data_IF_718743273716
#
_entry.id   IF_718743273716
#
_cell.length_a   1.000
_cell.length_b   1.000
_cell.length_c   1.000
_cell.angle_alpha   90.00
_cell.angle_beta   90.00
_cell.angle_gamma   90.00
#
_symmetry.space_group_name_H-M   'P 1'
#
loop_
_entity.id
_entity.type
_entity.pdbx_description
1 polymer ?
#
# COMPACT_ATOMS: atom_id res chain seq x y z
N UNK A 1 23.92 -12.95 3.35
CA UNK A 1 23.08 -13.91 3.72
C UNK A 1 22.48 -14.69 2.51
N UNK A 2 22.86 -16.26 2.88
CA UNK A 2 21.85 -16.84 2.18
C UNK A 2 21.21 -17.29 3.12
N UNK A 3 19.65 -16.83 2.59
CA UNK A 3 18.52 -17.33 3.48
C UNK A 3 17.91 -18.70 3.15
N UNK A 4 17.83 -19.37 4.43
CA UNK A 4 16.98 -20.57 3.88
C UNK A 4 15.75 -21.09 3.25
N UNK A 5 15.66 -22.31 2.93
CA UNK A 5 14.17 -22.56 2.26
C UNK A 5 12.94 -22.03 3.16
N UNK A 6 12.36 -21.04 2.49
CA UNK A 6 11.15 -20.68 3.46
C UNK A 6 9.60 -20.66 2.33
N UNK A 7 8.81 -21.39 3.12
CA UNK A 7 7.59 -21.41 2.39
C UNK A 7 6.48 -20.17 1.97
N UNK A 8 7.16 -18.95 2.69
CA UNK A 8 6.59 -17.54 2.81
C UNK A 8 6.01 -16.94 0.95
N UNK A 9 7.36 -17.48 -0.10
CA UNK A 9 6.65 -16.86 -0.75
C UNK A 9 5.73 -17.52 -1.61
N UNK A 10 5.60 -18.64 -1.48
CA UNK A 10 4.29 -19.51 -2.27
C UNK A 10 3.53 -19.67 -2.15
N UNK A 11 3.25 -19.65 -0.47
CA UNK A 11 2.21 -19.08 0.26
C UNK A 11 1.47 -17.33 0.07
N UNK A 12 2.50 -16.49 0.03
CA UNK A 12 2.27 -14.88 -0.26
C UNK A 12 1.66 -15.00 -1.81
N UNK A 13 2.42 -16.06 -3.06
CA UNK A 13 2.06 -16.11 -3.96
C UNK A 13 0.21 -16.71 -4.11
N UNK A 14 -0.58 -17.56 -3.60
CA UNK A 14 -1.47 -18.33 -3.16
C UNK A 14 -2.16 -17.30 -2.52
N UNK A 15 -1.87 -16.74 -1.27
CA UNK A 15 -2.77 -15.26 -0.73
C UNK A 15 -3.15 -14.43 -1.75
N UNK A 16 -2.43 -13.67 -2.57
CA UNK A 16 -2.33 -12.83 -3.82
C UNK A 16 -3.28 -13.36 -4.86
N UNK A 17 -3.48 -14.24 -5.10
CA UNK A 17 -3.92 -14.95 -6.46
C UNK A 17 -5.89 -15.39 -5.78
N UNK A 18 -5.42 -15.66 -4.48
CA UNK A 18 -6.86 -15.87 -3.79
C UNK A 18 -7.94 -14.86 -3.68
N UNK A 19 -6.63 -13.46 -3.27
CA UNK A 19 -7.49 -12.20 -2.81
C UNK A 19 -8.03 -11.69 -4.65
N UNK A 20 -7.26 -11.58 -4.99
CA UNK A 20 -7.97 -11.20 -6.37
C UNK A 20 -9.17 -12.07 -7.17
N UNK A 21 -8.77 -13.24 -7.22
CA UNK A 21 -9.92 -13.93 -7.74
C UNK A 21 -10.83 -13.95 -6.74
N UNK A 22 -10.70 -13.54 -5.54
CA UNK A 22 -11.73 -13.40 -4.38
C UNK A 22 -12.91 -12.09 -4.42
N UNK A 23 -11.72 -10.90 -5.23
CA UNK A 23 -12.36 -10.11 -5.94
C UNK A 23 -13.32 -9.96 -6.64
N UNK A 24 -13.22 -10.93 -7.68
CA UNK A 24 -13.43 -11.61 -9.38
C UNK A 24 -15.25 -11.70 -8.82
N UNK A 25 -14.95 -12.83 -7.58
CA UNK A 25 -16.11 -13.51 -7.02
C UNK A 25 -16.96 -12.41 -6.46
N UNK A 26 -16.45 -11.69 -5.59
CA UNK A 26 -17.16 -10.51 -4.73
C UNK A 26 -17.91 -9.78 -5.63
N UNK A 27 -17.30 -8.79 -7.23
CA UNK A 27 -17.78 -8.31 -7.53
C UNK A 27 -19.10 -9.10 -9.04
N UNK A 28 -18.85 -10.23 -9.06
CA UNK A 28 -19.74 -10.54 -10.27
C UNK A 28 -20.58 -11.63 -9.58
N UNK A 29 -20.19 -12.35 -8.40
CA UNK A 29 -21.18 -13.53 -8.27
C UNK A 29 -21.82 -12.84 -6.16
N UNK A 30 -21.47 -11.53 -5.88
CA UNK A 30 -21.56 -11.02 -4.37
C UNK A 30 -21.35 -11.96 -3.38
N UNK A 31 -20.15 -13.25 -3.39
CA UNK A 31 -19.64 -13.77 -2.06
C UNK A 31 -17.79 -13.08 -1.81
N UNK A 32 -18.56 -12.80 -1.11
CA UNK A 32 -16.84 -12.22 -0.19
C UNK A 32 -16.17 -13.48 0.57
N UNK A 33 -16.75 -14.64 0.55
CA UNK A 33 -15.64 -15.66 1.22
C UNK A 33 -14.25 -15.83 0.68
N UNK A 34 -13.94 -16.31 -0.50
CA UNK A 34 -12.66 -15.79 -0.96
C UNK A 34 -12.21 -15.02 -1.24
N UNK A 35 -12.74 -14.01 -1.07
CA UNK A 35 -11.62 -12.25 -0.83
C UNK A 35 -11.06 -12.33 0.76
N UNK A 36 -12.12 -12.94 1.85
CA UNK A 36 -11.79 -12.81 3.26
C UNK A 36 -10.49 -14.19 3.56
N UNK A 37 -11.01 -15.01 2.96
CA UNK A 37 -9.81 -16.42 2.88
C UNK A 37 -8.45 -15.58 2.13
N UNK A 38 -8.35 -14.93 1.23
CA UNK A 38 -7.20 -14.42 0.38
C UNK A 38 -6.20 -13.90 1.65
N UNK A 39 -7.59 -12.63 1.87
CA UNK A 39 -6.81 -11.89 3.62
C UNK A 39 -6.06 -12.11 4.49
N UNK A 40 -6.61 -13.52 4.87
CA UNK A 40 -5.82 -14.17 6.24
C UNK A 40 -4.99 -14.81 5.50
N UNK A 41 -4.69 -15.55 4.86
CA UNK A 41 -3.82 -16.54 4.10
C UNK A 41 -2.65 -15.33 3.98
N UNK A 42 -2.72 -13.53 3.22
CA UNK A 42 -1.68 -12.75 3.45
C UNK A 42 -1.56 -12.10 4.46
N UNK A 43 -2.01 -11.81 5.43
CA UNK A 43 -1.90 -11.41 6.22
C UNK A 43 -1.10 -12.29 7.22
N UNK A 44 -1.64 -13.70 7.50
CA UNK A 44 -0.58 -15.09 8.32
C UNK A 44 0.32 -15.08 7.36
N UNK A 45 0.75 -14.59 6.46
CA UNK A 45 2.52 -15.09 5.20
C UNK A 45 3.27 -13.78 5.90
N UNK A 46 2.65 -12.22 6.30
CA UNK A 46 3.28 -11.11 6.18
C UNK A 46 4.17 -11.49 7.95
N UNK A 47 3.05 -11.92 8.72
CA UNK A 47 3.25 -11.97 9.74
C UNK A 47 4.36 -12.50 10.09
N UNK A 48 4.51 -14.15 9.61
CA UNK A 48 5.14 -15.55 9.85
C UNK A 48 6.32 -14.89 9.03
N UNK A 49 6.58 -14.11 7.76
CA UNK A 49 7.67 -13.87 7.39
C UNK A 49 8.47 -12.55 8.30
N UNK A 50 7.75 -11.58 8.02
CA UNK A 50 8.50 -10.90 9.28
C UNK A 50 9.29 -11.08 10.24
N UNK A 51 8.61 -12.09 11.25
CA UNK A 51 8.60 -12.60 12.26
C UNK A 51 10.53 -13.46 12.43
N UNK A 52 10.35 -14.11 10.96
CA UNK A 52 11.82 -15.14 10.71
C UNK A 52 12.93 -14.31 10.44
N UNK A 53 12.51 -12.58 9.38
CA UNK A 53 13.67 -11.95 9.21
C UNK A 53 13.59 -10.92 10.34
N UNK A 54 12.77 -10.87 11.72
CA UNK A 54 13.56 -10.58 13.07
C UNK A 54 14.66 -11.68 13.45
N UNK A 55 14.22 -12.58 13.11
CA UNK A 55 14.93 -13.50 14.21
C UNK A 55 16.43 -13.77 13.28
N UNK A 56 16.49 -13.79 11.99
CA UNK A 56 17.30 -14.10 11.33
C UNK A 56 17.94 -13.02 11.98
N UNK A 57 18.24 -11.23 11.81
CA UNK A 57 18.80 -10.46 12.23
C UNK A 57 19.02 -10.59 13.84
N UNK A 58 17.67 -10.35 14.46
CA UNK A 58 18.69 -10.37 16.05
C UNK A 58 18.77 -11.67 16.73
N UNK A 59 18.30 -12.80 16.18
CA UNK A 59 18.38 -13.74 17.34
C UNK A 59 19.65 -14.78 16.81
N UNK A 60 19.75 -14.74 15.46
CA UNK A 60 21.06 -15.39 14.36
C UNK A 60 22.03 -14.24 14.06
N UNK A 61 22.22 -13.15 14.14
CA UNK A 61 23.09 -11.97 13.89
C UNK A 61 23.37 -12.05 12.32
N UNK A 62 22.17 -12.39 11.40
CA UNK A 62 22.89 -12.82 10.09
C UNK A 62 22.82 -11.30 9.02
N UNK A 63 22.19 -10.68 9.64
CA UNK A 63 22.24 -9.07 9.25
C UNK A 63 23.96 -8.07 9.50
N UNK A 64 24.90 -8.47 8.96
CA UNK A 64 25.88 -8.02 8.65
C UNK A 64 25.68 -6.89 7.80
N UNK A 65 26.71 -5.91 7.89
CA UNK A 65 26.98 -4.65 7.49
C UNK A 65 26.53 -4.40 6.29
N UNK A 66 27.35 -5.37 5.23
CA UNK A 66 26.52 -5.33 3.54
C UNK A 66 25.44 -5.67 3.71
N UNK A 67 25.03 -6.43 4.30
CA UNK A 67 23.14 -6.45 4.48
C UNK A 67 22.49 -5.64 4.65
N UNK A 68 22.73 -5.19 5.74
CA UNK A 68 21.73 -3.96 6.52
C UNK A 68 21.92 -2.98 5.48
N UNK A 69 22.98 -2.43 4.68
CA UNK A 69 23.32 -1.65 3.53
C UNK A 69 22.06 -2.09 2.39
N UNK A 70 22.24 -3.34 2.03
CA UNK A 70 21.38 -3.58 1.14
C UNK A 70 19.67 -3.27 1.44
N UNK A 71 19.35 -3.66 2.65
CA UNK A 71 18.10 -3.58 3.18
C UNK A 71 17.32 -2.08 3.12
N UNK A 72 18.40 -0.83 3.29
CA UNK A 72 18.45 0.19 3.20
C UNK A 72 18.56 0.85 1.73
N UNK A 73 18.91 0.10 0.57
CA UNK A 73 18.99 0.31 -0.22
C UNK A 73 17.36 -0.04 -0.88
N UNK A 74 17.26 -1.56 -0.59
CA UNK A 74 15.89 -1.81 -0.58
C UNK A 74 14.69 -1.06 -0.37
N UNK A 75 14.74 -0.46 1.00
CA UNK A 75 13.32 0.39 1.79
C UNK A 75 13.52 1.57 0.88
N UNK A 76 14.67 2.16 0.52
CA UNK A 76 14.09 3.60 -0.40
C UNK A 76 14.07 3.29 -1.75
N UNK A 77 14.13 2.08 -2.33
CA UNK A 77 13.80 2.08 -3.55
C UNK A 77 12.38 1.24 -3.65
N UNK A 78 11.95 1.09 -2.54
CA UNK A 78 10.55 0.46 -2.22
C UNK A 78 9.66 1.86 -2.17
N UNK A 79 10.19 2.78 -1.13
CA UNK A 79 9.47 4.39 -1.18
C UNK A 79 9.48 4.72 -2.30
N UNK A 80 10.50 4.58 -2.99
CA UNK A 80 10.64 5.36 -4.65
C UNK A 80 9.82 5.04 -5.22
N UNK A 81 9.20 3.98 -5.15
CA UNK A 81 8.13 3.13 -6.09
C UNK A 81 6.76 3.47 -5.88
N UNK A 82 6.60 3.72 -4.36
CA UNK A 82 5.53 4.51 -3.54
C UNK A 82 4.82 5.50 -4.02
N UNK A 83 6.12 6.69 -3.81
CA UNK A 83 5.98 8.06 -4.45
C UNK A 83 5.53 7.99 -5.83
N UNK A 84 6.15 7.23 -6.43
CA UNK A 84 5.48 7.49 -8.17
C UNK A 84 3.96 6.40 -8.38
N UNK A 85 4.02 5.84 -7.27
CA UNK A 85 1.89 5.47 -7.28
C UNK A 85 1.38 6.16 -7.25
N UNK A 86 1.38 7.22 -6.16
CA UNK A 86 1.13 8.65 -5.87
C UNK A 86 1.29 9.69 -6.90
N UNK A 87 2.05 9.79 -7.33
CA UNK A 87 1.91 10.83 -8.77
C UNK A 87 1.37 10.75 -9.96
N UNK A 88 1.06 9.35 -9.96
CA UNK A 88 -0.22 8.70 -10.84
C UNK A 88 -1.77 9.40 -10.59
N UNK A 89 -1.66 9.67 -9.01
CA UNK A 89 -3.07 9.85 -8.60
C UNK A 89 -3.05 11.40 -8.52
N UNK A 90 -2.18 12.21 -8.08
CA UNK A 90 -2.14 13.54 -8.78
C UNK A 90 -2.25 13.96 -10.42
N UNK A 91 -1.37 13.26 -11.00
CA UNK A 91 -1.56 13.36 -12.83
C UNK A 91 -3.18 13.42 -12.57
N UNK A 92 -3.83 12.19 -12.33
CA UNK A 92 -5.22 12.04 -12.89
C UNK A 92 -5.96 13.51 -12.11
N UNK A 93 -5.72 13.68 -10.58
CA UNK A 93 -6.44 15.19 -10.29
C UNK A 93 -6.08 16.64 -10.72
N UNK A 94 -4.88 16.33 -11.57
CA UNK A 94 -4.06 17.46 -11.88
C UNK A 94 -5.07 17.73 -13.48
N UNK A 95 -5.20 16.66 -14.23
CA UNK A 95 -5.66 16.79 -15.38
C UNK A 95 -7.14 16.48 -15.67
N UNK A 96 -7.79 16.36 -14.47
CA UNK A 96 -9.63 16.93 -14.14
C UNK A 96 -10.12 17.87 -13.91
N UNK A 97 -8.44 18.28 -12.65
CA UNK A 97 -9.28 19.67 -11.92
C UNK A 97 -8.46 21.23 -13.26
N UNK A 98 -7.38 21.09 -13.99
CA UNK A 98 -7.13 21.95 -14.08
C UNK A 98 -7.94 22.27 -16.18
N UNK A 99 -8.09 21.11 -16.53
CA UNK A 99 -9.38 21.43 -17.57
C UNK A 99 -10.27 20.67 -17.40
N UNK A 100 -11.56 21.51 -16.53
CA UNK A 100 -12.84 20.42 -16.48
C UNK A 100 -14.02 20.39 -17.44
N UNK A 101 -14.02 18.99 -17.14
CA UNK A 101 -15.02 18.78 -18.63
C UNK A 101 -16.33 19.66 -18.97
N UNK A 102 -16.87 19.79 -19.89
CA UNK A 102 -17.75 20.55 -19.61
C UNK A 102 -19.14 19.96 -19.26
N UNK A 103 -19.29 18.59 -19.10
CA UNK A 103 -20.05 18.10 -17.95
C UNK A 103 -20.43 18.02 -16.46
N UNK A 104 -19.13 18.61 -15.75
CA UNK A 104 -18.89 19.07 -14.60
C UNK A 104 -19.34 20.63 -14.35
N UNK A 105 -19.88 21.10 -15.64
CA UNK A 105 -19.90 22.68 -15.50
C UNK A 105 -18.59 23.85 -15.80
N UNK A 106 -17.65 23.09 -16.72
CA UNK A 106 -16.29 24.01 -16.60
C UNK A 106 -15.65 24.38 -16.02
N UNK A 107 -15.67 24.24 -14.41
CA UNK A 107 -15.49 24.93 -13.46
C UNK A 107 -14.57 23.58 -12.63
N UNK A 108 -13.99 23.87 -11.52
CA UNK A 108 -13.71 23.30 -10.11
C UNK A 108 -13.85 24.28 -9.43
N UNK A 109 -13.97 23.51 -7.97
CA UNK A 109 -15.22 21.94 -7.93
C UNK A 109 -16.23 22.30 -8.84
N UNK A 110 -16.47 20.85 -9.08
CA UNK A 110 -17.49 20.92 -10.20
C UNK A 110 -19.03 21.06 -9.46
N UNK A 111 -19.95 21.47 -10.38
CA UNK A 111 -21.07 22.14 -10.25
C UNK A 111 -21.79 21.08 -9.05
N UNK A 112 -22.20 21.85 -7.92
CA UNK A 112 -22.96 20.99 -6.72
C UNK A 112 -22.14 20.23 -5.70
N UNK A 113 -20.75 20.51 -6.28
CA UNK A 113 -19.96 19.44 -4.99
C UNK A 113 -19.76 21.19 -4.08
N UNK A 114 -19.97 20.58 -2.86
CA UNK A 114 -19.70 21.55 -1.19
C UNK A 114 -18.21 20.84 -0.55
N UNK A 115 -16.87 21.67 -1.01
CA UNK A 115 -15.52 21.39 -0.40
C UNK A 115 -15.40 21.56 0.78
N UNK A 116 -14.76 20.59 1.83
CA UNK A 116 -14.79 20.73 2.59
C UNK A 116 -13.27 22.07 3.07
N UNK A 117 -13.53 22.76 4.18
CA UNK A 117 -12.50 23.59 4.59
C UNK A 117 -11.36 23.38 4.99
N UNK A 118 -10.56 23.78 4.21
CA UNK A 118 -9.10 23.08 4.83
C UNK A 118 -8.82 23.35 5.66
N UNK A 119 -8.85 24.16 6.76
CA UNK A 119 -8.57 25.23 7.82
C UNK A 119 -9.39 24.60 9.32
N UNK A 120 -10.00 23.39 9.01
CA UNK A 120 -10.82 22.51 9.88
C UNK A 120 -10.01 21.61 10.37
N UNK A 121 -10.86 20.02 10.18
CA UNK A 121 -9.95 18.94 10.31
C UNK A 121 -9.01 18.31 9.40
N UNK A 122 -8.55 19.00 7.92
CA UNK A 122 -7.54 18.47 7.59
C UNK A 122 -6.56 19.55 8.22
N UNK A 123 -6.72 20.55 8.55
CA UNK A 123 -5.76 20.93 9.24
C UNK A 123 -4.80 20.20 10.39
N UNK A 124 -5.95 19.68 11.02
CA UNK A 124 -5.41 19.24 12.62
C UNK A 124 -4.68 18.02 11.93
N UNK A 125 -5.13 17.39 11.17
CA UNK A 125 -4.69 16.31 10.42
C UNK A 125 -2.92 16.39 10.23
N UNK A 126 -3.05 17.57 9.33
CA UNK A 126 -1.66 17.98 8.80
C UNK A 126 -0.64 18.72 10.15
N UNK A 127 -0.91 18.95 11.23
CA UNK A 127 -0.48 19.21 12.47
C UNK A 127 0.14 17.82 12.92
N UNK A 128 -1.07 16.49 13.54
CA UNK A 128 -0.72 15.77 14.07
C UNK A 128 0.44 14.76 13.46
N UNK A 129 0.51 14.68 11.77
CA UNK A 129 1.50 14.45 11.00
C UNK A 129 2.79 14.68 11.45
N UNK A 130 2.89 16.50 11.38
CA UNK A 130 4.01 17.21 11.75
C UNK A 130 4.35 17.29 13.00
N UNK A 131 3.92 16.39 13.73
CA UNK A 131 4.03 16.46 15.28
C UNK A 131 4.61 15.10 15.77
N UNK A 132 4.21 14.28 14.95
CA UNK A 132 4.47 12.37 15.04
C UNK A 132 6.24 12.43 14.29
N UNK A 133 5.99 13.15 14.00
CA UNK A 133 7.37 12.93 12.67
C UNK A 133 8.69 13.53 13.57
#
# INVERSE_FOLDING_TARGET
HLVDYSPWPLTGAIGAMTTVSGMIKWFHQYDTSLFFLGNIITILTVYQWWRDVSREGTYQGLHTYAVTIGLRWGMILFIVSEILFFVSFFWAFFHSSLSPAVELGASWPPMGIISFNPLQIPLLNTAILLASG
#
